data_IF_867430105478
#
_entry.id   IF_867430105478
#
_cell.length_a   1.000
_cell.length_b   1.000
_cell.length_c   1.000
_cell.angle_alpha   90.00
_cell.angle_beta   90.00
_cell.angle_gamma   90.00
#
_symmetry.space_group_name_H-M   'P 1'
#
loop_
_entity.id
_entity.type
_entity.pdbx_description
1 polymer ?
#
# COMPACT_ATOMS: atom_id res chain seq x y z
N UNK A 1 -28.80 1.66 -3.73
CA UNK A 1 -27.63 2.09 -4.65
C UNK A 1 -26.33 2.09 -4.65
N UNK A 2 -25.35 1.76 -4.52
CA UNK A 2 -23.89 1.58 -4.25
C UNK A 2 -22.87 2.40 -4.96
N UNK A 3 -22.86 4.05 -4.52
CA UNK A 3 -22.39 4.87 -4.84
C UNK A 3 -20.50 5.07 -4.31
N UNK A 4 -20.59 3.90 -3.59
CA UNK A 4 -19.34 3.85 -2.68
C UNK A 4 -18.37 2.90 -3.15
N UNK A 5 -18.43 1.51 -3.91
CA UNK A 5 -17.38 0.46 -4.27
C UNK A 5 -17.72 0.22 -5.49
N UNK A 6 -19.20 0.58 -6.40
CA UNK A 6 -19.07 0.24 -7.62
C UNK A 6 -18.59 1.24 -8.73
N UNK A 7 -18.69 2.75 -8.47
CA UNK A 7 -17.59 3.43 -9.40
C UNK A 7 -16.16 3.62 -9.53
N UNK A 8 -15.54 3.04 -8.20
CA UNK A 8 -13.87 2.78 -8.02
C UNK A 8 -13.61 1.21 -8.13
N UNK A 9 -14.31 0.59 -8.93
CA UNK A 9 -14.59 -1.03 -9.31
C UNK A 9 -15.42 -1.34 -10.40
N UNK A 10 -15.09 -1.43 -11.48
CA UNK A 10 -15.89 -1.93 -12.80
C UNK A 10 -15.28 -3.33 -12.48
N UNK A 11 -16.24 -3.97 -11.46
CA UNK A 11 -16.06 -6.00 -11.53
C UNK A 11 -16.05 -5.96 -12.81
N UNK A 12 -15.71 -7.01 -13.23
CA UNK A 12 -15.10 -7.63 -14.26
C UNK A 12 -17.08 -8.77 -14.27
N UNK A 13 -17.75 -9.38 -15.00
CA UNK A 13 -18.03 -10.27 -15.01
C UNK A 13 -17.62 -11.82 -14.56
N UNK A 14 -16.28 -11.71 -14.67
CA UNK A 14 -15.54 -12.62 -14.10
C UNK A 14 -14.89 -12.70 -12.66
N UNK A 15 -15.21 -11.56 -12.10
CA UNK A 15 -14.78 -11.40 -10.37
C UNK A 15 -15.55 -11.68 -9.62
N UNK A 16 -15.35 -11.62 -8.85
CA UNK A 16 -16.04 -11.72 -7.17
C UNK A 16 -15.39 -11.01 -6.18
N UNK A 17 -16.44 -10.76 -4.78
CA UNK A 17 -15.72 -10.05 -3.86
C UNK A 17 -15.50 -10.87 -2.41
N UNK A 18 -14.91 -10.72 -1.84
CA UNK A 18 -14.73 -11.34 -0.40
C UNK A 18 -14.14 -10.02 0.95
N UNK A 19 -15.17 -10.47 1.67
CA UNK A 19 -15.02 -9.09 2.94
C UNK A 19 -13.92 -10.11 3.64
N UNK A 20 -13.27 -9.21 4.07
CA UNK A 20 -12.03 -10.06 5.20
C UNK A 20 -11.83 -9.27 6.11
N UNK A 21 -10.98 -9.75 7.67
CA UNK A 21 -10.35 -9.13 8.62
C UNK A 21 -8.99 -8.68 8.51
N UNK A 22 -9.46 -7.22 7.53
CA UNK A 22 -8.68 -6.23 7.60
C UNK A 22 -7.37 -6.69 6.03
N UNK A 23 -7.06 -5.73 5.57
CA UNK A 23 -5.79 -5.77 4.29
C UNK A 23 -5.27 -6.93 4.24
N UNK A 24 -3.89 -7.10 5.71
CA UNK A 24 -3.17 -8.13 5.95
C UNK A 24 -3.92 -9.68 5.41
N UNK A 25 -4.83 -9.90 5.98
CA UNK A 25 -6.07 -10.85 5.53
C UNK A 25 -5.54 -11.39 4.11
N UNK A 26 -5.91 -10.39 3.39
CA UNK A 26 -5.76 -10.52 1.80
C UNK A 26 -4.32 -11.25 1.47
N UNK A 27 -3.39 -10.46 1.90
CA UNK A 27 -1.63 -11.05 1.94
C UNK A 27 -1.57 -11.93 1.76
N UNK A 28 -2.30 -12.79 3.07
CA UNK A 28 -1.65 -13.69 3.13
C UNK A 28 -2.76 -14.81 3.25
N UNK A 29 -4.05 -14.34 2.39
CA UNK A 29 -4.77 -15.95 1.88
C UNK A 29 -4.53 -15.84 0.43
N UNK A 30 -3.67 -14.56 -0.35
CA UNK A 30 -3.38 -14.90 -2.04
C UNK A 30 -1.99 -15.36 -1.52
N UNK A 31 -1.16 -14.87 -0.42
CA UNK A 31 0.35 -16.33 -0.88
C UNK A 31 -0.19 -17.68 -0.52
N UNK A 32 -1.34 -17.72 0.62
CA UNK A 32 -1.07 -19.15 0.90
C UNK A 32 -2.05 -19.87 -0.21
N UNK A 33 -2.63 -19.29 -1.31
CA UNK A 33 -3.23 -20.02 -2.12
C UNK A 33 -2.44 -19.64 -3.61
N UNK A 34 -1.37 -18.77 -3.76
CA UNK A 34 -0.76 -18.79 -4.68
C UNK A 34 0.22 -20.03 -4.66
N UNK A 35 0.96 -19.40 -3.69
CA UNK A 35 2.74 -19.72 -3.24
C UNK A 35 2.51 -20.75 -2.33
N UNK A 36 3.97 -21.74 -3.12
CA UNK A 36 4.69 -22.61 -1.81
C UNK A 36 5.85 -21.65 -1.65
N UNK A 37 5.97 -22.42 -0.64
CA UNK A 37 8.12 -22.59 0.24
C UNK A 37 8.76 -22.50 -1.34
N UNK A 38 9.69 -21.26 -1.65
CA UNK A 38 10.24 -20.94 -2.41
C UNK A 38 9.69 -20.66 -3.73
N UNK A 39 8.78 -20.45 -3.82
CA UNK A 39 8.15 -19.42 -4.69
C UNK A 39 8.62 -17.97 -4.87
N UNK A 40 8.47 -17.37 -5.59
CA UNK A 40 9.01 -16.22 -5.56
C UNK A 40 7.59 -15.20 -5.96
N UNK A 41 7.86 -13.81 -4.97
CA UNK A 41 6.77 -12.55 -5.14
C UNK A 41 7.57 -11.30 -5.74
N UNK A 42 7.18 -10.69 -6.52
CA UNK A 42 7.89 -9.51 -7.22
C UNK A 42 7.13 -8.38 -6.37
N UNK A 43 7.98 -7.51 -5.85
CA UNK A 43 7.72 -6.25 -4.93
C UNK A 43 8.24 -5.13 -5.71
N UNK A 44 7.32 -3.97 -4.91
CA UNK A 44 8.05 -2.48 -4.89
C UNK A 44 9.23 -2.61 -4.14
N UNK A 45 10.53 -1.73 -4.63
CA UNK A 45 11.68 -1.50 -3.32
C UNK A 45 12.07 -0.30 -3.40
N UNK A 46 11.44 0.19 -1.89
CA UNK A 46 11.47 -0.14 -0.72
C UNK A 46 9.79 -0.60 -1.12
N UNK A 47 9.12 -1.44 0.13
CA UNK A 47 7.62 -2.04 0.37
C UNK A 47 6.86 -1.96 1.78
N UNK A 48 5.83 -2.18 1.59
CA UNK A 48 5.45 -2.20 3.14
C UNK A 48 6.05 -3.73 3.87
N UNK A 49 6.48 -3.47 4.68
CA UNK A 49 7.28 -4.16 6.10
C UNK A 49 6.15 -5.41 6.04
N UNK A 50 4.94 -5.15 6.39
CA UNK A 50 3.86 -6.36 7.01
C UNK A 50 3.22 -6.95 5.72
N UNK A 51 3.78 -6.61 4.88
CA UNK A 51 2.85 -7.79 3.32
C UNK A 51 4.49 -8.17 2.92
N UNK A 52 5.44 -8.02 3.18
CA UNK A 52 7.18 -8.29 2.98
C UNK A 52 7.48 -9.59 3.71
N UNK A 53 7.29 -9.20 5.28
CA UNK A 53 6.83 -10.46 6.41
C UNK A 53 5.73 -11.20 5.98
N UNK A 54 4.99 -10.72 5.78
CA UNK A 54 3.20 -12.04 5.81
C UNK A 54 4.01 -12.91 4.70
N UNK A 55 4.45 -12.27 3.52
CA UNK A 55 5.15 -13.17 2.03
C UNK A 55 6.54 -14.24 2.83
N UNK A 56 7.36 -13.70 3.69
CA UNK A 56 8.38 -14.37 4.42
C UNK A 56 7.60 -15.19 5.21
N UNK A 57 6.79 -15.27 6.02
CA UNK A 57 6.20 -16.20 6.39
C UNK A 57 5.95 -17.73 5.95
N UNK A 58 5.28 -17.43 4.38
CA UNK A 58 5.44 -18.24 3.58
C UNK A 58 6.74 -19.29 2.95
N UNK A 59 7.44 -18.58 3.41
CA UNK A 59 9.07 -19.24 2.59
C UNK A 59 9.23 -18.60 1.22
N UNK A 60 8.47 -17.20 0.28
CA UNK A 60 8.78 -16.72 -0.76
C UNK A 60 10.10 -16.06 -0.91
N UNK A 61 10.47 -16.31 -2.08
CA UNK A 61 12.13 -14.69 -2.35
C UNK A 61 11.26 -14.15 -2.29
N UNK A 62 11.72 -13.22 -2.28
CA UNK A 62 10.91 -11.47 -2.65
C UNK A 62 12.25 -11.33 -3.55
N UNK A 63 11.53 -11.00 -4.68
CA UNK A 63 12.54 -10.17 -6.16
C UNK A 63 12.01 -8.48 -5.79
N UNK A 64 12.81 -7.86 -5.57
CA UNK A 64 12.74 -6.44 -5.21
C UNK A 64 12.70 -5.42 -6.65
N UNK A 65 11.75 -4.54 -7.05
CA UNK A 65 11.89 -3.64 -8.23
C UNK A 65 11.72 -2.35 -7.90
N UNK A 66 12.81 -1.45 -8.00
CA UNK A 66 13.59 -0.40 -8.03
C UNK A 66 12.14 0.96 -8.39
N UNK A 67 11.92 1.81 -6.90
CA UNK A 67 10.74 2.77 -7.45
C UNK A 67 11.71 3.97 -7.44
N UNK A 68 10.48 4.93 -9.02
CA UNK A 68 11.10 6.07 -9.18
C UNK A 68 10.24 7.03 -8.50
N UNK A 69 10.13 8.29 -9.09
CA UNK A 69 9.36 9.10 -8.42
C UNK A 69 7.77 9.27 -8.37
N UNK A 70 7.34 8.19 -9.44
CA UNK A 70 5.95 8.47 -9.67
C UNK A 70 5.69 6.58 -9.83
N UNK A 71 6.31 5.58 -9.30
CA UNK A 71 6.20 4.45 -9.28
C UNK A 71 7.14 3.53 -9.61
N UNK A 72 6.90 2.35 -9.81
CA UNK A 72 7.60 1.24 -10.24
C UNK A 72 8.56 1.61 -11.66
N UNK A 73 9.63 1.02 -11.39
CA UNK A 73 10.76 1.52 -12.42
C UNK A 73 9.76 0.19 -13.19
N UNK A 74 9.16 0.30 -14.60
CA UNK A 74 9.16 -0.85 -15.17
C UNK A 74 9.82 -1.71 -15.99
N UNK A 75 10.97 -0.83 -16.20
CA UNK A 75 11.84 -1.48 -17.25
C UNK A 75 13.11 -2.32 -16.14
N UNK A 76 12.97 -2.11 -14.99
CA UNK A 76 13.57 -3.25 -13.73
C UNK A 76 12.51 -4.25 -13.84
N UNK A 77 11.35 -3.76 -13.72
CA UNK A 77 10.38 -5.16 -13.28
C UNK A 77 10.21 -5.86 -14.48
N UNK A 78 10.42 -5.07 -16.01
CA UNK A 78 10.59 -6.66 -16.98
C UNK A 78 11.69 -7.40 -16.66
N UNK A 79 12.94 -7.06 -16.47
CA UNK A 79 14.11 -8.08 -16.27
C UNK A 79 14.01 -8.47 -14.88
N UNK A 80 13.45 -8.05 -13.98
CA UNK A 80 12.90 -9.09 -12.84
C UNK A 80 12.00 -10.17 -13.15
N UNK A 81 11.22 -9.73 -14.00
CA UNK A 81 10.20 -10.82 -14.42
C UNK A 81 10.80 -11.95 -15.34
N UNK A 82 11.85 -11.55 -16.42
CA UNK A 82 12.79 -12.36 -17.06
C UNK A 82 13.71 -13.59 -15.97
N UNK A 83 14.30 -12.69 -15.06
CA UNK A 83 15.14 -13.41 -14.44
C UNK A 83 14.33 -13.94 -13.61
N UNK A 84 12.95 -14.18 -12.89
CA UNK A 84 12.20 -15.06 -12.42
C UNK A 84 10.93 -15.89 -12.83
N UNK A 85 11.39 -16.28 -14.39
CA UNK A 85 10.24 -16.90 -14.68
C UNK A 85 9.17 -17.89 -13.71
N UNK A 86 7.91 -17.65 -13.56
CA UNK A 86 7.16 -18.47 -12.83
C UNK A 86 7.04 -17.80 -11.42
N UNK A 87 7.37 -16.52 -11.55
CA UNK A 87 6.51 -15.44 -10.42
C UNK A 87 5.05 -15.49 -10.00
N UNK A 88 4.84 -15.33 -8.68
CA UNK A 88 3.33 -15.86 -8.55
C UNK A 88 2.34 -14.47 -8.83
N UNK A 89 2.98 -13.73 -8.37
CA UNK A 89 2.52 -12.43 -8.44
C UNK A 89 3.37 -11.15 -8.35
N UNK A 90 3.06 -10.13 -8.42
CA UNK A 90 3.43 -8.26 -8.53
C UNK A 90 2.49 -7.71 -7.23
N UNK A 91 3.60 -7.57 -6.14
CA UNK A 91 2.66 -6.62 -5.30
C UNK A 91 2.86 -4.98 -5.40
N UNK A 92 1.88 -4.28 -5.66
CA UNK A 92 2.50 -3.16 -5.43
C UNK A 92 0.97 -1.79 -4.80
N UNK A 93 1.73 -1.18 -4.29
CA UNK A 93 0.80 0.08 -4.21
C UNK A 93 0.79 1.09 -4.41
N UNK A 94 -0.33 1.08 -5.68
CA UNK A 94 -0.05 2.45 -6.73
C UNK A 94 -0.46 3.78 -6.09
N UNK A 95 -1.19 3.87 -5.41
CA UNK A 95 -1.26 5.41 -4.70
C UNK A 95 -0.79 5.58 -3.08
N UNK A 96 -0.17 6.31 -3.50
CA UNK A 96 0.65 6.79 -1.90
C UNK A 96 1.72 5.92 -1.18
N UNK A 97 2.27 5.20 -1.97
CA UNK A 97 2.94 4.29 -1.76
C UNK A 97 3.79 4.02 -0.15
N UNK A 98 3.70 3.36 0.44
CA UNK A 98 4.46 2.94 1.58
C UNK A 98 5.08 1.87 1.34
N UNK A 99 6.95 2.92 1.73
CA UNK A 99 7.10 3.74 2.64
C UNK A 99 7.01 4.91 1.94
N UNK A 100 7.10 5.26 0.56
CA UNK A 100 7.87 6.10 -0.39
C UNK A 100 6.40 7.40 -0.70
N UNK A 101 4.98 6.97 0.21
CA UNK A 101 4.34 8.49 -0.63
C UNK A 101 4.19 8.39 -2.09
N UNK A 102 4.84 7.58 -2.91
CA UNK A 102 4.98 8.25 -4.57
C UNK A 102 3.23 7.58 -4.64
N UNK A 103 2.75 8.22 -5.84
CA UNK A 103 1.66 7.60 -6.42
C UNK A 103 1.72 6.80 -8.59
N UNK A 104 1.79 6.31 -8.21
CA UNK A 104 2.30 5.37 -10.11
C UNK A 104 1.01 6.46 -10.54
N UNK A 105 1.58 6.63 -12.01
CA UNK A 105 1.76 7.40 -12.73
C UNK A 105 0.57 6.16 -13.81
N UNK A 106 -0.33 6.86 -14.77
CA UNK A 106 -1.11 6.28 -15.33
C UNK A 106 -0.53 5.47 -16.62
N UNK A 107 0.52 5.92 -16.97
CA UNK A 107 1.46 5.13 -17.98
C UNK A 107 2.02 3.73 -17.23
N UNK A 108 2.43 3.89 -16.08
CA UNK A 108 3.45 2.79 -15.26
C UNK A 108 2.15 1.86 -14.96
N UNK A 109 0.73 2.25 -14.40
CA UNK A 109 -0.09 1.50 -14.43
C UNK A 109 -0.37 0.27 -15.85
N UNK A 110 -0.27 1.01 -17.02
CA UNK A 110 -0.53 0.39 -18.07
C UNK A 110 0.94 -0.67 -18.39
N UNK A 111 1.32 -0.25 -18.03
CA UNK A 111 2.88 -1.26 -18.46
C UNK A 111 2.88 -2.22 -17.52
N UNK A 112 2.93 -1.71 -15.91
CA UNK A 112 2.96 -3.19 -15.23
C UNK A 112 1.99 -4.15 -15.54
N UNK A 113 0.17 -3.82 -15.94
CA UNK A 113 -0.19 -4.63 -16.39
C UNK A 113 -0.08 -5.21 -18.08
N UNK A 114 0.48 -4.73 -18.49
CA UNK A 114 1.23 -5.44 -20.29
C UNK A 114 1.74 -6.51 -19.50
N UNK A 115 3.09 -6.09 -18.91
CA UNK A 115 4.17 -7.10 -18.33
C UNK A 115 3.33 -8.19 -17.38
N UNK A 116 2.79 -7.76 -16.99
CA UNK A 116 1.83 -8.85 -16.04
C UNK A 116 1.48 -10.05 -16.93
N UNK A 117 0.69 -9.52 -18.04
CA UNK A 117 -0.22 -10.05 -18.80
C UNK A 117 0.70 -10.62 -19.73
N UNK A 118 1.58 -10.36 -20.11
CA UNK A 118 2.87 -10.94 -21.21
C UNK A 118 3.41 -11.85 -20.45
N UNK A 119 3.85 -11.87 -19.57
CA UNK A 119 4.58 -12.68 -18.10
C UNK A 119 3.82 -13.79 -17.82
N UNK A 120 2.65 -13.84 -17.47
CA UNK A 120 1.61 -14.53 -17.01
C UNK A 120 1.37 -14.38 -15.63
N UNK A 121 1.86 -13.79 -14.81
CA UNK A 121 1.88 -13.20 -13.47
C UNK A 121 0.56 -12.57 -13.10
N UNK A 122 -0.04 -12.80 -11.65
CA UNK A 122 -1.09 -12.18 -11.24
C UNK A 122 -0.51 -11.09 -10.77
N UNK A 123 -1.60 -9.77 -10.65
CA UNK A 123 -1.06 -8.56 -9.86
C UNK A 123 -1.94 -8.74 -8.50
N UNK A 124 -1.44 -8.44 -7.50
CA UNK A 124 -1.79 -7.58 -6.19
C UNK A 124 -2.01 -6.47 -5.65
N UNK A 125 -2.90 -5.92 -6.33
CA UNK A 125 -3.21 -4.18 -6.07
C UNK A 125 -3.28 -4.02 -4.52
N UNK A 126 -2.67 -3.76 -4.02
CA UNK A 126 -2.87 -2.86 -2.62
C UNK A 126 -3.33 -1.28 -2.67
N UNK A 127 -4.80 -1.37 -2.19
CA UNK A 127 -4.91 0.25 -2.10
C UNK A 127 -5.52 1.11 -1.00
N UNK A 128 -5.25 0.82 -0.11
CA UNK A 128 -5.87 1.14 1.29
C UNK A 128 -5.59 3.02 1.75
N UNK A 129 -5.03 3.94 0.58
CA UNK A 129 -4.72 5.25 0.26
C UNK A 129 -5.65 5.53 -0.68
N UNK A 130 -5.94 5.28 -1.46
CA UNK A 130 -7.04 5.93 -2.56
C UNK A 130 -7.38 7.00 -2.46
N UNK A 131 -8.02 7.32 -1.60
CA UNK A 131 -9.48 7.76 -0.99
C UNK A 131 -8.85 8.85 -0.39
N UNK A 132 -7.69 9.01 0.16
CA UNK A 132 -6.90 10.05 1.28
C UNK A 132 -5.79 11.09 -0.15
N UNK A 133 -6.05 11.09 -1.07
CA UNK A 133 -5.87 12.18 -2.05
C UNK A 133 -5.95 13.53 -1.56
N UNK A 134 -5.11 14.21 -1.58
CA UNK A 134 -4.92 15.90 -1.27
C UNK A 134 -4.73 16.87 -2.24
N UNK A 135 -4.09 16.44 -3.04
CA UNK A 135 -3.86 17.29 -4.39
C UNK A 135 -3.86 16.20 -5.51
N UNK A 136 -3.59 17.05 -6.58
CA UNK A 136 -3.70 16.02 -8.09
C UNK A 136 -5.02 15.57 -8.26
N UNK A 137 -4.84 14.75 -9.42
CA UNK A 137 -6.13 14.07 -10.27
C UNK A 137 -6.44 12.82 -9.46
N UNK A 138 -7.61 12.39 -9.46
CA UNK A 138 -7.27 10.73 -9.35
C UNK A 138 -7.29 9.91 -10.01
N UNK A 139 -6.58 9.18 -10.45
CA UNK A 139 -6.35 7.91 -11.42
C UNK A 139 -7.04 6.73 -11.33
N UNK A 140 -7.28 6.14 -12.57
CA UNK A 140 -7.64 4.81 -12.75
C UNK A 140 -7.16 3.77 -11.79
N UNK A 141 -7.96 2.44 -10.85
CA UNK A 141 -6.92 1.53 -10.52
C UNK A 141 -6.17 0.80 -11.21
N UNK A 142 -5.46 -0.20 -11.31
CA UNK A 142 -4.73 -1.16 -12.37
C UNK A 142 -6.17 -2.39 -12.07
N UNK A 143 -6.64 -2.66 -11.59
CA UNK A 143 -7.92 -3.59 -11.47
C UNK A 143 -9.38 -2.80 -12.44
N UNK A 144 -9.34 -1.86 -12.46
CA UNK A 144 -10.40 -1.18 -13.46
C UNK A 144 -10.09 -1.23 -14.88
N UNK A 145 -8.77 -1.86 -15.32
CA UNK A 145 -8.36 -1.66 -16.74
C UNK A 145 -8.22 -3.04 -16.94
N UNK A 146 -8.22 -3.92 -16.00
CA UNK A 146 -8.69 -5.09 -16.20
C UNK A 146 -9.35 -6.16 -16.60
N UNK A 147 -8.99 -6.48 -17.89
CA UNK A 147 -9.91 -7.53 -18.54
C UNK A 147 -9.74 -8.96 -18.72
N UNK A 148 -8.48 -9.31 -18.43
CA UNK A 148 -8.28 -10.36 -18.34
C UNK A 148 -7.92 -11.51 -17.64
N UNK A 149 -8.49 -10.78 -16.17
CA UNK A 149 -8.84 -11.86 -14.99
C UNK A 149 -7.18 -11.66 -14.33
N UNK A 150 -6.51 -10.98 -14.30
CA UNK A 150 -5.51 -11.03 -13.82
C UNK A 150 -5.12 -10.04 -12.22
N UNK A 151 -5.61 -9.37 -11.93
CA UNK A 151 -5.57 -8.26 -10.95
C UNK A 151 -6.64 -8.95 -9.80
N UNK A 152 -5.87 -9.24 -8.87
CA UNK A 152 -6.65 -9.26 -7.29
C UNK A 152 -6.72 -7.43 -7.03
N UNK A 153 -7.40 -7.00 -6.39
CA UNK A 153 -7.57 -5.83 -5.91
C UNK A 153 -7.84 -6.00 -4.09
N UNK A 154 -7.29 -5.28 -3.71
CA UNK A 154 -7.30 -5.28 -1.76
C UNK A 154 -7.39 -3.48 -1.77
N UNK A 155 -8.81 -3.34 -0.74
CA UNK A 155 -9.23 -2.68 -0.41
C UNK A 155 -9.79 -2.26 1.34
N UNK A 156 -9.35 -1.35 2.07
CA UNK A 156 -9.67 -1.38 3.24
C UNK A 156 -10.44 -0.18 4.08
N UNK A 157 -11.18 -0.32 4.76
CA UNK A 157 -11.99 0.51 5.80
C UNK A 157 -10.79 1.52 6.54
N UNK A 158 -9.92 0.76 7.15
CA UNK A 158 -8.96 1.25 7.98
C UNK A 158 -8.54 2.24 8.17
N UNK A 159 -8.34 3.52 6.94
CA UNK A 159 -7.80 4.50 6.45
C UNK A 159 -8.85 5.73 6.62
N UNK A 160 -9.91 4.88 5.95
CA UNK A 160 -11.26 6.63 6.00
C UNK A 160 -12.46 6.04 6.75
N UNK A 161 -12.45 5.24 7.49
CA UNK A 161 -13.21 5.02 8.69
C UNK A 161 -12.48 4.42 10.48
N UNK A 162 -12.24 3.24 10.61
CA UNK A 162 -11.53 3.12 11.43
C UNK A 162 -10.56 1.67 11.65
N UNK A 163 -9.18 1.12 11.91
CA UNK A 163 -8.12 0.89 11.72
C UNK A 163 -8.79 -0.34 12.79
N UNK A 164 -9.68 -0.09 13.91
CA UNK A 164 -9.59 -1.21 14.65
C UNK A 164 -11.27 -1.99 14.51
N UNK A 165 -11.61 -1.70 13.33
CA UNK A 165 -12.80 -2.50 13.09
C UNK A 165 -12.43 -3.65 11.96
N UNK A 166 -10.90 -3.75 11.44
CA UNK A 166 -10.59 -4.80 11.05
C UNK A 166 -11.39 -5.42 9.94
N UNK A 167 -12.30 -4.44 9.11
CA UNK A 167 -13.21 -4.77 8.09
C UNK A 167 -12.19 -4.17 6.22
N UNK A 168 -11.87 -5.24 5.71
CA UNK A 168 -11.06 -4.98 4.41
C UNK A 168 -12.54 -5.65 3.18
N UNK A 169 -12.27 -5.59 1.99
CA UNK A 169 -12.42 -6.16 1.08
C UNK A 169 -11.22 -6.66 0.22
N UNK A 170 -11.48 -7.72 -1.06
CA UNK A 170 -10.74 -7.86 -2.18
C UNK A 170 -11.53 -8.81 -3.05
N UNK A 171 -11.63 -8.07 -4.55
CA UNK A 171 -12.03 -8.05 -5.26
C UNK A 171 -11.32 -8.88 -6.65
N UNK A 172 -11.34 -9.51 -7.07
CA UNK A 172 -10.71 -10.19 -7.87
C UNK A 172 -11.18 -11.81 -9.07
N UNK A 173 -10.28 -12.53 -9.88
CA UNK A 173 -10.81 -13.34 -10.32
C UNK A 173 -11.53 -14.70 -9.21
N UNK A 174 -12.90 -14.86 -9.58
CA UNK A 174 -13.60 -16.50 -9.15
C UNK A 174 -12.75 -17.43 -8.97
N UNK A 175 -11.76 -17.90 -9.51
CA UNK A 175 -10.83 -19.06 -8.80
C UNK A 175 -10.37 -18.99 -8.08
N UNK A 176 -10.11 -17.38 -7.74
CA UNK A 176 -8.70 -17.41 -6.96
C UNK A 176 -9.73 -17.23 -5.70
N UNK A 177 -10.49 -15.87 -5.85
CA UNK A 177 -11.10 -16.07 -4.52
C UNK A 177 -12.26 -16.93 -3.99
N UNK A 178 -12.50 -18.32 -4.68
CA UNK A 178 -12.75 -19.31 -4.30
C UNK A 178 -12.26 -20.15 -3.19
N UNK A 179 -10.59 -20.32 -4.17
CA UNK A 179 -10.11 -20.96 -2.79
C UNK A 179 -9.17 -19.75 -1.49
N UNK A 180 -9.48 -18.31 -1.83
CA UNK A 180 -9.17 -17.81 -1.12
C UNK A 180 -10.55 -17.70 0.20
N UNK A 181 -12.03 -17.98 -0.06
CA UNK A 181 -13.00 -18.54 0.60
C UNK A 181 -12.58 -19.62 1.37
N UNK A 182 -12.02 -20.46 1.04
CA UNK A 182 -11.71 -21.62 1.56
C UNK A 182 -10.44 -21.56 2.80
N UNK A 183 -9.47 -21.17 2.38
CA UNK A 183 -8.71 -20.67 3.28
C UNK A 183 -9.13 -19.67 4.57
N UNK A 184 -9.63 -18.52 4.31
CA UNK A 184 -10.39 -17.83 5.32
C UNK A 184 -11.68 -18.78 6.30
N UNK A 185 -12.12 -19.44 5.43
CA UNK A 185 -13.26 -20.37 6.44
C UNK A 185 -12.08 -21.62 7.67
N UNK A 186 -10.92 -21.49 7.45
CA UNK A 186 -10.02 -22.17 8.22
C UNK A 186 -9.00 -21.74 9.21
N UNK A 187 -9.56 -20.20 8.64
CA UNK A 187 -8.67 -19.03 9.70
C UNK A 187 -9.42 -18.45 10.67
N UNK A 188 -10.86 -17.36 10.29
CA UNK A 188 -11.85 -16.65 11.01
C UNK A 188 -13.35 -17.05 10.64
N UNK A 189 -13.06 -18.34 9.92
CA UNK A 189 -14.42 -18.98 9.45
C UNK A 189 -15.35 -17.46 8.39
N UNK A 190 -15.55 -16.62 9.06
CA UNK A 190 -15.77 -15.45 8.54
C UNK A 190 -15.38 -13.81 9.33
N UNK A 191 -15.13 -12.74 8.75
CA UNK A 191 -15.11 -11.37 9.03
C UNK A 191 -16.56 -11.01 10.21
N UNK A 192 -15.47 -10.42 11.83
CA UNK A 192 -17.19 -10.39 12.44
C UNK A 192 -17.94 -9.67 11.91
N UNK A 193 -19.41 -10.28 11.95
CA UNK A 193 -20.80 -9.78 11.98
C UNK A 193 -20.65 -8.34 12.44
N UNK A 194 -20.51 -8.34 13.65
CA UNK A 194 -20.63 -6.77 13.83
C UNK A 194 -20.11 -5.88 13.74
N UNK A 195 -18.98 -5.42 13.27
CA UNK A 195 -18.02 -4.88 12.55
C UNK A 195 -18.60 -4.69 11.29
N UNK A 196 -18.76 -5.72 10.11
CA UNK A 196 -19.39 -5.87 9.01
C UNK A 196 -20.67 -4.96 8.98
N UNK A 197 -21.69 -4.51 10.01
CA UNK A 197 -22.84 -4.07 10.36
C UNK A 197 -22.60 -2.89 10.80
N UNK A 198 -21.40 -2.57 11.43
CA UNK A 198 -21.04 -1.23 11.50
C UNK A 198 -20.71 -0.29 10.59
N UNK A 199 -19.77 -1.10 9.49
CA UNK A 199 -19.40 0.01 7.93
C UNK A 199 -20.67 -0.45 7.08
N UNK A 200 -21.48 -1.46 7.13
CA UNK A 200 -22.69 -1.65 6.61
C UNK A 200 -23.97 -0.12 6.95
N UNK A 201 -23.96 0.63 8.10
CA UNK A 201 -25.16 1.11 8.63
C UNK A 201 -24.10 2.37 8.17
N UNK A 202 -22.83 2.67 8.53
CA UNK A 202 -22.25 3.65 7.67
C UNK A 202 -22.91 4.21 6.52
N UNK A 203 -22.43 3.10 5.38
CA UNK A 203 -22.29 3.91 4.55
C UNK A 203 -23.86 4.47 4.21
N UNK A 204 -25.04 3.64 4.77
CA UNK A 204 -25.94 3.76 5.08
C UNK A 204 -26.85 5.14 5.06
N UNK A 205 -26.45 5.72 5.86
CA UNK A 205 -26.52 6.64 7.56
C UNK A 205 -25.50 7.93 7.03
N UNK A 206 -24.80 8.19 6.59
CA UNK A 206 -23.79 8.96 6.55
C UNK A 206 -23.65 9.03 5.19
N UNK A 207 -23.23 10.59 5.18
CA UNK A 207 -22.21 10.68 3.83
C UNK A 207 -21.28 10.61 3.49
N UNK A 208 -20.74 9.60 3.06
CA UNK A 208 -19.54 8.98 3.13
C UNK A 208 -18.32 10.03 2.22
N UNK A 209 -19.23 10.60 1.47
CA UNK A 209 -18.03 11.56 0.13
C UNK A 209 -18.07 12.95 1.19
N UNK A 210 -18.50 13.49 1.76
CA UNK A 210 -18.38 14.62 2.80
C UNK A 210 -17.38 14.02 3.93
N UNK A 211 -17.51 12.85 4.23
CA UNK A 211 -16.79 12.14 5.94
C UNK A 211 -15.06 12.30 4.76
N UNK A 212 -15.05 11.72 3.69
CA UNK A 212 -13.81 11.37 3.08
C UNK A 212 -13.14 12.96 2.93
N UNK A 213 -13.70 13.92 2.11
CA UNK A 213 -13.51 15.37 1.98
C UNK A 213 -13.11 16.13 3.29
N UNK A 214 -13.70 15.60 4.54
CA UNK A 214 -13.39 16.17 5.96
C UNK A 214 -12.24 15.92 6.14
N UNK A 215 -11.75 14.52 5.86
CA UNK A 215 -10.84 13.91 6.63
C UNK A 215 -9.57 14.72 5.46
N UNK A 216 -9.67 14.35 4.23
CA UNK A 216 -8.92 14.81 3.04
C UNK A 216 -8.32 16.24 3.46
N UNK A 217 -9.20 17.11 3.75
CA UNK A 217 -8.93 18.86 4.57
C UNK A 217 -8.30 18.61 5.75
N UNK A 218 -8.55 17.96 7.30
CA UNK A 218 -7.16 17.42 7.71
C UNK A 218 -6.20 17.12 7.51
N UNK A 219 -6.14 16.11 6.99
CA UNK A 219 -4.39 15.21 6.31
C UNK A 219 -3.68 16.41 5.36
N UNK A 220 -4.52 17.47 4.45
CA UNK A 220 -3.60 18.34 3.51
C UNK A 220 -3.20 19.39 4.36
N UNK A 221 -4.06 20.10 5.32
CA UNK A 221 -3.00 20.87 6.66
C UNK A 221 -2.03 19.69 7.22
N UNK A 222 -2.20 18.86 7.78
CA UNK A 222 -1.26 18.15 8.43
C UNK A 222 0.05 17.81 7.69
N UNK A 223 -0.27 17.33 6.33
CA UNK A 223 1.05 17.73 5.25
C UNK A 223 1.72 18.77 4.95
N UNK A 224 0.98 19.54 4.44
CA UNK A 224 1.55 20.69 4.67
C UNK A 224 2.60 21.34 5.29
N UNK A 225 1.65 21.65 6.69
CA UNK A 225 2.36 22.03 7.66
C UNK A 225 3.72 21.09 8.30
N UNK A 226 3.98 19.54 8.08
CA UNK A 226 4.35 18.65 8.34
C UNK A 226 6.15 19.29 7.34
N UNK A 227 5.57 19.42 5.57
CA UNK A 227 6.41 19.60 4.95
C UNK A 227 7.33 21.22 5.13
N UNK A 228 6.21 21.90 5.42
CA UNK A 228 6.88 23.49 5.70
C UNK A 228 8.16 23.23 6.71
N UNK A 229 8.01 22.21 8.03
CA UNK A 229 8.78 22.15 8.67
C UNK A 229 10.15 21.80 8.60
N UNK A 230 10.28 20.97 7.48
CA UNK A 230 11.08 19.98 6.82
C UNK A 230 12.12 21.25 5.60
N UNK A 231 10.98 21.86 5.06
CA UNK A 231 11.82 22.63 4.33
C UNK A 231 12.45 23.57 4.72
N UNK A 232 11.42 24.34 6.13
CA UNK A 232 12.54 25.61 6.94
C UNK A 232 13.79 25.11 7.84
N UNK A 233 13.33 23.58 8.20
CA UNK A 233 14.73 23.18 9.54
C UNK A 233 15.19 22.14 8.77
N UNK A 234 15.39 21.47 8.04
CA UNK A 234 16.07 20.76 7.28
C UNK A 234 16.26 20.70 6.07
N UNK A 235 15.75 21.61 4.90
CA UNK A 235 15.73 21.76 4.19
C UNK A 235 17.13 21.23 3.17
N UNK A 236 18.10 21.89 3.57
CA UNK A 236 19.84 21.68 3.46
C UNK A 236 20.07 19.97 3.45
N UNK A 237 19.76 19.55 4.41
CA UNK A 237 19.66 17.40 5.28
C UNK A 237 19.34 17.06 4.64
N UNK A 238 18.01 16.82 4.01
CA UNK A 238 16.86 16.43 3.95
C UNK A 238 16.12 16.29 2.40
N UNK A 239 16.46 15.54 1.67
CA UNK A 239 15.90 15.06 0.01
C UNK A 239 14.41 14.59 0.28
N UNK A 240 13.65 14.95 -0.33
CA UNK A 240 12.07 14.36 -0.10
C UNK A 240 11.34 14.38 -1.47
N UNK A 241 10.31 13.96 -1.73
CA UNK A 241 9.08 14.28 -2.96
C UNK A 241 7.97 14.73 -2.17
N UNK A 242 7.61 15.68 -2.45
CA UNK A 242 5.98 16.06 -2.00
C UNK A 242 5.03 15.29 -2.13
N UNK A 243 4.74 14.41 -1.15
CA UNK A 243 3.08 13.39 -1.68
C UNK A 243 2.47 14.29 -1.75
N UNK A 244 0.94 13.88 -2.57
CA UNK A 244 -0.14 14.18 -3.44
C UNK A 244 -1.33 13.32 -2.29
N UNK A 245 -0.58 13.18 -1.34
CA UNK A 245 -1.82 12.54 -0.23
C UNK A 245 -1.33 11.23 0.69
N UNK A 246 -2.17 10.10 0.95
CA UNK A 246 -1.51 9.13 1.83
C UNK A 246 -0.87 9.84 3.44
N UNK A 247 -0.38 9.06 4.07
CA UNK A 247 0.32 9.40 5.20
C UNK A 247 1.82 9.56 5.48
N UNK A 248 2.13 9.24 4.69
CA UNK A 248 3.39 9.00 5.08
C UNK A 248 4.32 10.39 3.79
N UNK A 249 6.05 10.36 4.54
CA UNK A 249 6.89 11.41 3.91
C UNK A 249 7.82 10.30 3.68
N UNK A 250 8.77 10.38 2.72
CA UNK A 250 9.66 9.29 2.71
C UNK A 250 11.11 10.72 2.45
N UNK A 251 11.79 10.48 3.27
CA UNK A 251 12.89 11.51 3.84
C UNK A 251 14.55 10.92 3.05
N UNK A 252 15.32 11.47 2.24
CA UNK A 252 16.39 10.63 2.40
C UNK A 252 17.30 11.62 3.08
N UNK A 253 18.38 10.83 3.76
CA UNK A 253 19.22 11.73 4.47
C UNK A 253 20.68 11.71 3.48
N UNK A 254 21.66 12.19 4.43
CA UNK A 254 23.02 12.42 3.76
C UNK A 254 23.85 10.92 3.64
N UNK A 255 24.22 10.24 2.64
CA UNK A 255 25.34 9.27 2.68
C UNK A 255 25.88 8.61 3.83
N UNK A 256 26.58 9.62 5.00
CA UNK A 256 27.58 9.26 5.98
C UNK A 256 26.75 8.96 7.27
N UNK A 257 25.66 9.54 7.06
CA UNK A 257 24.54 9.38 8.41
C UNK A 257 24.42 7.67 8.55
N UNK A 258 24.54 7.26 9.85
CA UNK A 258 24.55 5.76 10.25
C UNK A 258 22.89 5.68 11.00
N UNK A 259 22.14 5.10 10.08
CA UNK A 259 20.69 4.97 10.44
C UNK A 259 20.22 4.61 11.59
N UNK A 260 21.00 3.48 12.09
CA UNK A 260 20.91 3.21 13.19
C UNK A 260 21.04 4.32 14.41
N UNK A 261 21.87 5.08 14.63
CA UNK A 261 22.67 6.07 15.33
C UNK A 261 21.52 7.16 15.45
N UNK A 262 21.23 7.03 14.29
CA UNK A 262 20.25 8.44 13.92
C UNK A 262 18.70 7.99 14.71
N UNK A 263 18.35 7.05 14.57
CA UNK A 263 17.38 6.74 15.05
C UNK A 263 17.08 6.29 16.64
N UNK A 264 18.11 6.29 17.12
CA UNK A 264 18.33 6.05 19.09
C UNK A 264 18.40 7.43 18.89
N UNK A 265 18.94 8.65 18.13
CA UNK A 265 19.45 9.72 18.71
C UNK A 265 17.93 10.51 18.96
N UNK A 266 17.08 10.36 17.54
CA UNK A 266 15.59 10.85 17.50
C UNK A 266 14.83 9.72 18.82
N UNK A 267 14.84 8.82 18.67
CA UNK A 267 14.20 8.53 20.60
C UNK A 267 14.36 8.54 21.35
N UNK A 268 15.47 9.38 21.67
CA UNK A 268 16.47 10.10 22.75
C UNK A 268 15.32 11.22 23.09
N UNK A 269 15.12 11.86 21.99
CA UNK A 269 14.35 13.35 21.90
C UNK A 269 13.09 12.89 21.58
N UNK A 270 12.93 12.07 21.93
CA UNK A 270 10.94 11.68 21.90
C UNK A 270 10.65 11.50 20.55
N UNK A 271 11.45 11.49 19.43
CA UNK A 271 11.01 11.50 18.39
C UNK A 271 10.72 9.94 17.78
N UNK A 272 10.17 9.66 16.93
CA UNK A 272 9.91 7.99 16.64
C UNK A 272 9.86 8.09 15.27
N UNK A 273 11.00 7.83 14.16
CA UNK A 273 11.07 7.40 13.20
C UNK A 273 11.24 5.97 12.47
N UNK A 274 10.97 5.74 11.25
CA UNK A 274 10.89 3.85 10.85
C UNK A 274 12.02 4.05 9.90
N UNK A 275 12.93 3.80 10.16
CA UNK A 275 14.27 3.41 9.54
C UNK A 275 14.14 2.78 8.04
N UNK A 276 14.65 3.06 6.84
CA UNK A 276 14.13 2.81 5.38
C UNK A 276 14.73 0.86 5.40
N UNK A 277 15.74 0.85 6.00
CA UNK A 277 16.20 -0.72 5.95
C UNK A 277 14.60 -1.33 6.02
N UNK A 278 13.99 -1.00 7.24
CA UNK A 278 12.84 -1.82 7.37
C UNK A 278 11.98 -2.66 6.14
N UNK A 279 12.14 -1.62 4.92
CA UNK A 279 11.01 -1.19 4.23
C UNK A 279 12.17 -2.44 2.48
N UNK A 280 13.11 -2.37 2.87
CA UNK A 280 14.28 -3.34 2.12
C UNK A 280 13.67 -5.15 1.75
N UNK A 281 13.98 -5.39 0.67
CA UNK A 281 13.70 -7.14 0.40
C UNK A 281 15.28 -7.68 1.37
N UNK A 282 16.09 -6.73 1.20
CA UNK A 282 17.07 -7.65 2.24
C UNK A 282 17.21 -6.89 3.47
N UNK A 283 17.42 -7.40 4.42
CA UNK A 283 17.40 -7.50 5.89
C UNK A 283 18.91 -6.27 6.39
N UNK A 284 19.68 -6.81 5.00
CA UNK A 284 20.50 -5.93 5.54
C UNK A 284 21.63 -4.77 4.41
N UNK A 285 20.52 -4.60 3.96
CA UNK A 285 20.62 -3.47 2.36
C UNK A 285 20.87 -2.51 3.20
N UNK A 286 21.53 -1.60 3.07
CA UNK A 286 21.88 -0.14 3.73
C UNK A 286 20.68 0.89 3.03
N UNK A 287 19.70 1.41 3.71
CA UNK A 287 19.35 2.33 3.13
C UNK A 287 19.16 3.87 3.71
N UNK A 288 19.50 5.03 3.35
CA UNK A 288 19.86 6.37 3.46
C UNK A 288 18.58 6.98 3.90
N UNK A 289 17.21 6.63 3.98
CA UNK A 289 16.17 7.26 4.32
C UNK A 289 15.20 6.82 5.36
N UNK A 290 14.46 7.81 5.80
CA UNK A 290 13.32 7.31 6.93
C UNK A 290 12.15 7.47 6.44
N UNK A 291 10.82 7.14 7.24
CA UNK A 291 9.56 7.21 6.86
C UNK A 291 9.09 8.35 8.26
N UNK A 292 8.09 9.24 8.13
CA UNK A 292 7.80 10.39 8.73
C UNK A 292 6.26 9.89 7.94
N UNK A 293 5.31 9.91 9.51
CA UNK A 293 3.67 9.84 9.61
C UNK A 293 2.97 11.07 9.99
N UNK A 294 2.87 12.07 8.86
CA UNK A 294 2.02 13.19 9.14
C UNK A 294 0.23 13.04 9.66
N UNK A 295 -0.20 12.11 9.95
CA UNK A 295 -1.53 11.29 10.21
C UNK A 295 -1.89 11.55 11.68
N UNK A 296 -0.63 11.13 12.46
CA UNK A 296 -1.20 10.45 13.74
C UNK A 296 -0.73 11.82 14.63
N UNK A 297 0.55 12.79 14.87
CA UNK A 297 0.89 13.90 15.62
C UNK A 297 0.15 14.94 15.65
N UNK A 298 -0.20 15.24 17.05
CA UNK A 298 -1.52 16.45 16.93
C UNK A 298 -0.80 17.90 16.49
N UNK A 299 -1.03 18.57 16.29
CA UNK A 299 -0.26 19.94 15.41
C UNK A 299 0.78 20.67 16.09
N UNK A 300 0.49 20.88 17.50
CA UNK A 300 1.96 21.26 18.62
C UNK A 300 2.96 20.32 18.83
N UNK A 301 2.45 18.99 18.78
CA UNK A 301 3.53 17.88 18.22
C UNK A 301 4.67 17.68 16.88
N UNK A 302 3.84 18.12 15.84
CA UNK A 302 5.06 18.23 14.78
C UNK A 302 5.95 19.51 14.80
N UNK A 303 5.80 20.82 15.96
CA UNK A 303 6.50 21.90 15.76
C UNK A 303 7.46 21.56 16.91
N UNK A 304 7.59 20.76 17.80
CA UNK A 304 8.66 20.81 19.15
C UNK A 304 9.08 19.87 19.22
N UNK A 305 9.54 18.54 17.92
CA UNK A 305 10.33 17.67 17.89
C UNK A 305 10.92 17.63 16.59
#
# INVERSE_FOLDING_TARGET
MSRGLGDVYKRQDGDDLLIVSGATQIMDLVTKVLCNEGDTVICEEPSFIGSLNCFRSYGCKLAGVPMEADGMDTAALERVLQENPGARFIYTIPNFQNPSGATMSLEKRQQVYALAKQYGVLILEDNPYGDLRVAGAPLPTIKSMDTDGIVIYAGSFSKILSPGLRVAYCVGPKPVLAKMTVGKQAEDVHTAMLNQMIVYQWFRQYDVDAHIEKIRGIYRKKLELMCNCIDSDLGDFVEYVRPQGGLFIWCKLPGDVDMLDFCKRAIAKQVAVVPGNAFMMDDKAVSHHIRLNFSTPSDPVSYTH
#
